data_IF_145321742768
#
_entry.id   IF_145321742768
#
_cell.length_a   1.000
_cell.length_b   1.000
_cell.length_c   1.000
_cell.angle_alpha   90.00
_cell.angle_beta   90.00
_cell.angle_gamma   90.00
#
_symmetry.space_group_name_H-M   'P 1'
#
loop_
_entity.id
_entity.type
_entity.pdbx_description
1 polymer ?
#
# COMPACT_ATOMS: atom_id res chain seq x y z
N UNK A 1 -43.60 -10.15 -0.48
CA UNK A 1 -42.85 -9.52 -1.81
C UNK A 1 -42.09 -10.75 -2.15
N UNK A 2 -41.96 -12.00 -3.29
CA UNK A 2 -41.22 -12.57 -3.86
C UNK A 2 -39.98 -12.13 -3.60
N UNK A 3 -38.92 -12.93 -3.04
CA UNK A 3 -37.53 -12.48 -3.18
C UNK A 3 -37.05 -12.73 -4.76
N UNK A 4 -36.40 -11.62 -5.42
CA UNK A 4 -35.87 -11.15 -6.59
C UNK A 4 -34.49 -11.85 -6.77
N UNK A 5 -33.58 -12.27 -5.65
CA UNK A 5 -32.87 -13.10 -5.41
C UNK A 5 -32.75 -14.23 -6.01
N UNK A 6 -31.32 -14.58 -7.22
CA UNK A 6 -30.82 -15.79 -7.33
C UNK A 6 -30.03 -16.17 -6.57
N UNK A 7 -29.42 -17.51 -6.33
CA UNK A 7 -28.26 -18.30 -5.96
C UNK A 7 -27.44 -18.25 -7.14
N UNK A 8 -26.15 -17.84 -7.08
CA UNK A 8 -24.90 -17.84 -8.10
C UNK A 8 -23.70 -18.13 -7.56
N UNK A 9 -22.74 -18.13 -8.56
CA UNK A 9 -21.41 -18.57 -8.08
C UNK A 9 -20.21 -17.71 -8.38
N UNK A 10 -20.47 -16.79 -8.39
CA UNK A 10 -19.16 -15.85 -9.48
C UNK A 10 -17.92 -16.09 -8.86
N UNK A 11 -16.83 -16.21 -9.76
CA UNK A 11 -15.25 -16.44 -9.36
C UNK A 11 -14.45 -15.49 -9.22
N UNK A 12 -15.58 -13.82 -9.09
CA UNK A 12 -14.57 -12.68 -8.68
C UNK A 12 -15.84 -12.24 -8.05
N UNK A 13 -15.52 -11.85 -6.85
CA UNK A 13 -15.61 -11.01 -5.12
C UNK A 13 -15.16 -10.13 -4.95
N UNK A 14 -14.56 -9.43 -5.96
CA UNK A 14 -14.15 -7.48 -6.27
C UNK A 14 -15.37 -6.76 -5.82
N UNK A 15 -15.61 -6.26 -4.61
CA UNK A 15 -17.07 -5.84 -4.12
C UNK A 15 -16.42 -3.79 -4.61
N UNK A 16 -15.59 -3.39 -5.09
CA UNK A 16 -14.95 -2.52 -4.83
C UNK A 16 -14.10 -1.46 -3.96
N UNK A 17 -12.72 -2.02 -4.09
CA UNK A 17 -11.78 -1.74 -3.20
C UNK A 17 -10.12 -0.40 -3.83
N UNK A 18 -9.71 0.63 -2.94
CA UNK A 18 -8.61 1.12 -3.52
C UNK A 18 -7.59 0.63 -3.90
N UNK A 19 -7.45 1.38 -5.33
CA UNK A 19 -6.29 0.62 -5.86
C UNK A 19 -4.77 1.15 -5.07
N UNK A 20 -3.56 0.41 -4.73
CA UNK A 20 -2.34 0.83 -4.51
C UNK A 20 -1.60 0.57 -5.08
N UNK A 21 -0.27 0.96 -5.40
CA UNK A 21 0.91 0.68 -5.38
C UNK A 21 1.82 0.59 -4.22
N UNK A 22 2.31 -0.59 -4.26
CA UNK A 22 3.53 -1.25 -3.21
C UNK A 22 4.49 -1.40 -3.42
N UNK A 23 5.46 -0.47 -3.24
CA UNK A 23 6.95 -0.44 -3.30
C UNK A 23 7.68 -1.06 -2.42
N UNK A 24 8.50 -1.98 -2.63
CA UNK A 24 9.29 -2.82 -1.60
C UNK A 24 10.88 -2.84 -2.23
N UNK A 25 12.00 -3.21 -1.58
CA UNK A 25 13.15 -3.61 -1.96
C UNK A 25 13.67 -5.10 -2.26
N UNK A 26 14.07 -5.52 -3.38
CA UNK A 26 14.59 -6.68 -3.97
C UNK A 26 15.46 -7.21 -3.19
N UNK A 27 16.24 -8.75 -2.74
CA UNK A 27 17.12 -8.98 -2.52
C UNK A 27 18.17 -8.37 -2.93
N UNK A 28 18.46 -7.84 -4.47
CA UNK A 28 19.52 -6.84 -4.77
C UNK A 28 19.23 -5.80 -4.38
N UNK A 29 18.73 -4.81 -4.00
CA UNK A 29 18.30 -3.59 -3.70
C UNK A 29 17.54 -2.87 -4.25
N UNK A 30 17.52 -3.30 -5.59
CA UNK A 30 16.92 -2.76 -6.87
C UNK A 30 15.13 -2.70 -6.10
N UNK A 31 14.84 -1.65 -6.48
CA UNK A 31 12.82 -1.20 -5.62
C UNK A 31 12.05 -2.30 -7.04
N UNK A 32 11.04 -3.15 -6.29
CA UNK A 32 9.72 -3.84 -6.73
C UNK A 32 8.85 -2.59 -6.40
N UNK A 33 7.96 -2.26 -7.43
CA UNK A 33 6.74 -1.77 -7.71
C UNK A 33 5.55 -3.07 -7.71
N UNK A 34 4.50 -2.47 -7.37
CA UNK A 34 3.14 -3.69 -7.42
C UNK A 34 1.63 -2.93 -6.78
N UNK A 35 0.74 -3.30 -8.44
CA UNK A 35 -0.60 -2.94 -7.97
C UNK A 35 -1.27 -3.99 -7.12
N UNK A 36 -1.69 -3.62 -5.93
CA UNK A 36 -2.67 -4.39 -5.64
C UNK A 36 -4.13 -3.44 -4.96
N UNK A 37 -5.00 -3.91 -4.91
CA UNK A 37 -6.91 -3.64 -4.46
C UNK A 37 -6.98 -4.70 -3.18
N UNK A 38 -5.99 -5.49 -2.87
CA UNK A 38 -6.82 -6.58 -1.38
C UNK A 38 -6.46 -5.60 -0.12
N UNK A 39 -6.35 -4.47 -0.44
CA UNK A 39 -6.41 -3.44 1.17
C UNK A 39 -7.74 -2.81 1.52
N UNK A 40 -7.58 -2.37 3.31
CA UNK A 40 -7.94 -1.86 3.56
C UNK A 40 -6.78 -1.17 5.51
N UNK A 41 -7.93 0.13 5.93
CA UNK A 41 -7.19 0.39 7.23
C UNK A 41 -8.16 0.14 8.35
N UNK A 42 -7.32 -0.15 9.29
CA UNK A 42 -8.27 0.10 10.73
C UNK A 42 -6.85 1.06 11.60
N UNK A 43 -7.43 2.16 11.90
CA UNK A 43 -6.60 3.30 12.61
C UNK A 43 -5.52 3.36 11.28
N UNK A 44 -4.44 3.73 12.22
CA UNK A 44 -2.80 3.41 11.40
C UNK A 44 -1.99 2.29 11.24
N UNK A 45 -2.99 1.34 10.65
CA UNK A 45 -2.91 -0.20 10.16
C UNK A 45 -3.56 -0.60 9.28
N UNK A 46 -2.85 -1.11 8.02
CA UNK A 46 -3.35 -1.57 6.62
C UNK A 46 -2.96 -3.07 6.71
N UNK A 47 -3.95 -3.49 6.04
CA UNK A 47 -3.96 -5.57 5.48
C UNK A 47 -4.01 -5.13 4.28
N UNK A 48 -2.90 -6.25 3.98
CA UNK A 48 -2.44 -5.94 2.60
C UNK A 48 -2.36 -7.96 1.96
N UNK A 49 -3.15 -7.87 1.17
CA UNK A 49 -3.68 -9.07 0.56
C UNK A 49 -2.75 -10.02 -0.26
N UNK A 50 -2.13 -10.67 -0.52
CA UNK A 50 -1.00 -11.43 -1.88
C UNK A 50 -0.92 -12.56 -1.82
N UNK A 51 -0.46 -13.03 -2.82
CA UNK A 51 -0.30 -14.79 -3.32
C UNK A 51 0.76 -14.30 -2.14
N UNK A 52 1.17 -15.68 -1.83
CA UNK A 52 2.20 -15.84 -0.70
C UNK A 52 3.29 -15.73 -1.78
N UNK A 53 3.47 -16.82 -2.86
CA UNK A 53 4.82 -16.20 -3.46
C UNK A 53 5.20 -14.65 -4.66
N UNK A 54 4.01 -13.66 -4.13
CA UNK A 54 4.35 -12.51 -4.95
C UNK A 54 6.18 -12.25 -4.61
N UNK A 55 6.79 -11.68 -4.92
CA UNK A 55 7.67 -11.13 -4.48
C UNK A 55 7.48 -10.19 -3.73
N UNK A 56 6.92 -8.88 -3.64
CA UNK A 56 6.40 -7.66 -3.15
C UNK A 56 5.84 -8.47 -1.83
N UNK A 57 5.30 -9.42 -1.44
CA UNK A 57 4.93 -10.11 -0.08
C UNK A 57 6.24 -10.80 0.81
N UNK A 58 7.11 -11.32 0.04
CA UNK A 58 8.52 -12.07 0.29
C UNK A 58 9.69 -10.77 0.68
N UNK A 59 9.37 -9.66 -0.24
CA UNK A 59 10.33 -8.23 0.61
C UNK A 59 9.64 -7.84 0.96
N UNK A 60 8.38 -7.76 1.72
CA UNK A 60 8.25 -7.11 3.23
C UNK A 60 8.41 -7.99 3.97
N UNK A 61 8.09 -9.58 4.13
CA UNK A 61 8.37 -10.23 5.35
C UNK A 61 10.02 -10.17 5.20
N UNK A 62 10.84 -10.02 4.57
CA UNK A 62 12.47 -9.94 4.59
C UNK A 62 12.60 -8.72 5.17
N UNK A 63 12.40 -7.73 4.34
CA UNK A 63 12.70 -6.36 5.13
C UNK A 63 12.19 -5.88 6.16
N UNK A 64 10.97 -6.53 6.25
CA UNK A 64 10.07 -5.66 7.65
C UNK A 64 9.62 -4.49 7.24
N UNK A 65 9.45 -3.84 6.01
CA UNK A 65 9.21 -2.42 5.58
C UNK A 65 8.34 -2.52 4.02
N UNK A 66 7.52 -1.82 3.55
CA UNK A 66 7.23 -0.73 2.27
C UNK A 66 6.55 0.21 2.64
N UNK A 67 6.61 0.63 1.37
CA UNK A 67 5.45 2.12 1.20
C UNK A 67 4.02 1.45 0.49
N UNK A 68 3.30 2.40 1.02
CA UNK A 68 1.99 2.35 0.24
C UNK A 68 1.66 3.47 -0.82
N UNK A 69 1.36 3.67 -1.56
CA UNK A 69 1.45 4.98 -2.38
C UNK A 69 -0.36 4.66 -2.61
N UNK A 70 -1.37 5.54 -2.92
CA UNK A 70 -1.84 5.67 -3.27
C UNK A 70 -2.63 6.59 -4.29
N UNK A 71 -2.36 6.00 -5.70
CA UNK A 71 -2.81 6.55 -7.12
C UNK A 71 -4.09 7.27 -7.14
N UNK A 72 -4.16 8.72 -7.67
CA UNK A 72 -4.98 9.18 -8.22
C UNK A 72 -5.97 8.42 -9.90
N UNK A 73 -7.38 8.33 -10.04
CA UNK A 73 -7.62 7.90 -10.72
C UNK A 73 -7.08 8.32 -12.23
N UNK A 74 -6.29 9.55 -12.39
CA UNK A 74 -5.88 10.02 -13.76
C UNK A 74 -4.63 8.85 -14.04
N UNK A 75 -4.04 8.41 -13.16
CA UNK A 75 -3.03 7.64 -12.82
C UNK A 75 -3.34 6.01 -13.84
N UNK A 76 -4.44 5.53 -13.89
CA UNK A 76 -4.69 4.43 -14.66
C UNK A 76 -3.82 3.70 -15.56
N UNK A 77 -3.37 4.25 -16.15
CA UNK A 77 -2.47 3.90 -17.55
C UNK A 77 -0.50 3.38 -16.80
N UNK A 78 -0.74 3.87 -15.94
CA UNK A 78 0.46 3.55 -15.31
C UNK A 78 0.26 2.72 -14.36
N UNK A 79 -0.91 2.58 -13.91
CA UNK A 79 -1.43 1.02 -13.21
C UNK A 79 -1.05 0.27 -13.67
N UNK A 80 -1.89 0.15 -15.19
CA UNK A 80 -2.41 -0.60 -16.01
C UNK A 80 -1.26 -1.51 -16.65
N UNK A 81 0.05 -0.64 -17.19
CA UNK A 81 0.73 -1.23 -17.40
C UNK A 81 2.05 -1.87 -16.27
N UNK A 82 1.58 -1.80 -15.39
CA UNK A 82 2.21 -2.49 -14.03
C UNK A 82 1.21 -4.00 -13.95
N UNK A 83 -0.01 -4.04 -14.28
CA UNK A 83 -1.15 -5.35 -13.85
C UNK A 83 -0.67 -6.21 -14.00
N UNK A 84 0.27 -6.67 -14.97
CA UNK A 84 0.72 -8.19 -15.23
C UNK A 84 2.06 -8.40 -15.54
N UNK A 85 2.60 -7.88 -14.47
CA UNK A 85 4.44 -7.51 -14.16
C UNK A 85 4.24 -8.51 -13.24
N UNK A 86 5.77 -9.25 -12.59
CA UNK A 86 6.43 -9.27 -11.33
C UNK A 86 7.90 -9.48 -11.25
N UNK A 87 7.98 -8.79 -10.04
CA UNK A 87 9.23 -8.89 -9.83
C UNK A 87 10.42 -10.19 -9.45
N UNK A 88 9.45 -11.17 -9.03
CA UNK A 88 9.77 -12.29 -9.16
C UNK A 88 10.56 -13.86 -10.50
N UNK A 89 12.00 -13.90 -10.56
CA UNK A 89 12.59 -14.50 -11.68
C UNK A 89 13.27 -15.31 -10.63
N UNK A 90 12.59 -17.16 -11.51
CA UNK A 90 11.97 -17.03 -12.27
C UNK A 90 10.56 -16.55 -12.31
N UNK A 91 9.47 -16.25 -13.09
CA UNK A 91 8.02 -16.10 -13.31
C UNK A 91 7.59 -17.38 -12.62
N UNK A 92 7.04 -17.49 -11.36
CA UNK A 92 6.00 -18.67 -10.71
C UNK A 92 5.18 -18.99 -11.75
N UNK A 93 4.99 -20.52 -11.65
CA UNK A 93 4.19 -21.22 -12.36
C UNK A 93 2.92 -20.82 -12.81
N UNK A 94 2.02 -20.30 -11.66
CA UNK A 94 0.55 -19.93 -11.18
C UNK A 94 0.18 -18.99 -12.14
N UNK A 95 1.62 -17.97 -12.25
CA UNK A 95 1.63 -16.63 -12.43
C UNK A 95 1.88 -16.71 -13.89
N UNK A 96 2.76 -17.39 -14.38
CA UNK A 96 3.19 -17.63 -16.02
C UNK A 96 2.03 -17.73 -16.49
N UNK A 97 1.38 -18.56 -15.97
CA UNK A 97 -0.08 -19.52 -16.64
C UNK A 97 -0.99 -18.51 -17.04
N UNK A 98 -1.09 -17.09 -15.87
CA UNK A 98 -1.70 -16.35 -16.09
C UNK A 98 -1.62 -14.92 -17.01
N UNK A 99 -0.58 -15.02 -18.18
CA UNK A 99 0.19 -14.42 -18.78
C UNK A 99 0.94 -12.99 -17.92
N UNK A 100 1.41 -13.14 -16.47
CA UNK A 100 2.66 -12.33 -15.92
C UNK A 100 4.05 -12.67 -16.45
N UNK A 101 4.37 -11.42 -16.52
CA UNK A 101 6.20 -11.54 -17.24
C UNK A 101 6.86 -10.59 -16.14
N UNK A 102 8.18 -11.09 -16.17
CA UNK A 102 9.22 -10.18 -15.09
C UNK A 102 9.68 -9.47 -15.67
N UNK A 103 9.76 -8.17 -14.65
CA UNK A 103 9.75 -6.71 -14.48
C UNK A 103 11.09 -6.65 -14.17
N UNK A 104 12.08 -5.74 -14.55
CA UNK A 104 13.28 -5.52 -13.31
C UNK A 104 13.20 -4.11 -12.74
N UNK A 105 12.47 -3.48 -13.92
CA UNK A 105 12.28 -1.85 -14.05
C UNK A 105 11.31 -1.61 -13.55
N UNK A 106 10.46 -1.88 -12.42
CA UNK A 106 8.79 -1.45 -12.53
C UNK A 106 8.25 0.21 -12.55
N UNK A 107 9.86 0.95 -12.17
CA UNK A 107 9.47 2.68 -12.33
C UNK A 107 9.38 3.20 -13.29
N UNK A 108 10.47 2.40 -14.03
CA UNK A 108 10.62 3.45 -15.41
C UNK A 108 9.59 2.54 -16.67
N UNK A 109 9.40 1.40 -15.80
CA UNK A 109 8.37 0.59 -17.36
C UNK A 109 6.88 1.32 -16.79
N UNK A 110 6.62 1.42 -15.88
CA UNK A 110 5.06 2.62 -15.30
C UNK A 110 5.50 3.68 -15.95
N UNK A 111 6.56 4.59 -16.12
CA UNK A 111 7.00 5.66 -15.80
C UNK A 111 6.67 6.48 -14.74
N UNK A 112 6.54 6.16 -13.96
CA UNK A 112 6.68 6.78 -12.49
C UNK A 112 8.32 6.93 -11.89
N UNK A 113 7.99 7.66 -11.03
CA UNK A 113 9.52 8.19 -9.99
C UNK A 113 9.67 7.91 -8.71
N UNK A 114 10.53 7.14 -8.34
CA UNK A 114 10.96 6.71 -7.14
C UNK A 114 11.64 8.55 -5.96
N UNK A 115 10.85 8.51 -5.10
CA UNK A 115 11.68 9.53 -4.08
C UNK A 115 11.63 8.49 -2.82
N UNK A 116 12.86 9.07 -2.42
CA UNK A 116 13.64 8.98 -1.02
C UNK A 116 12.54 8.78 0.09
N UNK A 117 11.97 8.00 0.62
CA UNK A 117 11.33 8.12 2.19
C UNK A 117 12.65 8.39 3.62
N UNK A 118 11.60 8.76 3.93
CA UNK A 118 11.75 9.45 5.76
C UNK A 118 12.29 8.50 6.59
N UNK A 119 11.58 6.83 6.87
CA UNK A 119 11.41 6.77 7.57
C UNK A 119 11.35 4.71 7.65
N UNK A 120 11.49 4.46 6.15
CA UNK A 120 11.78 3.42 5.66
C UNK A 120 12.77 3.08 4.72
N UNK A 121 13.17 2.33 4.05
CA UNK A 121 14.46 2.16 2.75
C UNK A 121 13.63 1.98 1.32
N UNK A 122 12.37 1.43 1.72
CA UNK A 122 11.36 1.27 -0.01
C UNK A 122 11.24 3.15 -0.32
N UNK A 123 11.42 3.28 -1.74
CA UNK A 123 10.80 4.64 -1.86
C UNK A 123 9.46 4.57 -2.53
N UNK A 124 8.89 5.76 -2.07
CA UNK A 124 7.74 6.70 -2.66
C UNK A 124 7.85 6.44 -4.06
N UNK A 125 6.48 6.48 -4.18
CA UNK A 125 5.84 7.31 -5.71
C UNK A 125 5.53 8.60 -6.01
N UNK A 126 6.85 9.61 -6.71
CA UNK A 126 6.44 11.12 -6.55
C UNK A 126 5.43 11.36 -7.01
N UNK A 127 4.51 10.80 -7.95
CA UNK A 127 2.87 11.38 -8.52
C UNK A 127 2.36 10.88 -7.86
N UNK A 128 1.96 10.12 -6.98
CA UNK A 128 1.34 9.37 -5.94
C UNK A 128 1.04 10.90 -4.92
N UNK A 129 -0.47 11.25 -4.85
CA UNK A 129 -0.97 12.25 -4.14
C UNK A 129 -0.71 12.08 -2.30
N UNK A 130 -0.79 10.61 -1.71
CA UNK A 130 -1.02 9.87 -0.78
C UNK A 130 -0.20 8.99 -0.78
N UNK A 131 0.77 9.20 0.35
CA UNK A 131 1.88 7.99 0.39
C UNK A 131 2.49 7.55 1.72
N UNK A 132 1.93 6.35 1.85
CA UNK A 132 2.01 6.14 3.55
C UNK A 132 3.55 5.05 3.98
N UNK A 133 4.61 5.48 4.38
CA UNK A 133 5.55 4.41 4.99
C UNK A 133 4.89 3.17 5.86
N UNK A 134 5.11 2.33 6.11
CA UNK A 134 5.06 1.46 6.63
C UNK A 134 5.95 0.28 7.43
N UNK A 135 5.93 -0.31 8.23
CA UNK A 135 6.57 -1.40 9.08
C UNK A 135 5.70 -2.93 9.06
N UNK A 136 6.50 -3.77 8.72
CA UNK A 136 5.22 -5.10 8.76
C UNK A 136 5.24 -5.49 10.50
N UNK A 137 4.16 -6.12 10.67
CA UNK A 137 3.99 -6.59 12.11
C UNK A 137 3.76 -8.10 12.03
N UNK A 138 2.88 -8.34 11.04
CA UNK A 138 2.61 -10.09 11.22
C UNK A 138 2.55 -10.58 9.88
N UNK A 139 2.39 -11.75 9.27
CA UNK A 139 1.36 -12.13 8.07
C UNK A 139 0.79 -13.39 8.99
N UNK A 140 -0.56 -13.39 8.20
CA UNK A 140 -1.91 -13.90 8.64
C UNK A 140 -2.20 -14.86 7.53
N UNK A 141 -1.84 -16.67 7.48
CA UNK A 141 -2.63 -17.12 6.20
C UNK A 141 -4.43 -17.38 6.26
N UNK A 142 -4.38 -17.15 5.05
CA UNK A 142 -6.05 -16.93 4.64
C UNK A 142 -5.72 -18.48 3.46
N UNK A 143 -7.50 -19.37 3.96
CA UNK A 143 -7.81 -20.59 3.62
C UNK A 143 -6.67 -21.03 4.12
N UNK A 144 -6.02 -21.49 5.11
CA UNK A 144 -4.96 -22.27 5.41
C UNK A 144 -5.55 -23.58 5.84
N UNK A 145 -7.22 -23.52 6.26
CA UNK A 145 -8.07 -24.44 6.35
C UNK A 145 -8.05 -25.78 4.72
N UNK A 146 -8.12 -24.76 3.61
CA UNK A 146 -8.14 -25.39 2.40
C UNK A 146 -6.91 -26.24 1.58
N UNK A 147 -5.84 -25.95 2.58
CA UNK A 147 -4.54 -25.88 2.22
C UNK A 147 -4.25 -27.35 2.41
N UNK A 148 -4.70 -27.49 3.47
CA UNK A 148 -4.55 -28.53 4.39
C UNK A 148 -5.36 -29.93 3.22
N UNK A 149 -6.53 -29.51 2.69
CA UNK A 149 -7.56 -30.50 2.11
C UNK A 149 -7.09 -30.33 0.69
N UNK A 150 -6.55 -29.65 0.17
CA UNK A 150 -6.10 -29.39 -1.34
C UNK A 150 -4.75 -30.00 -1.86
N UNK A 151 -3.74 -30.75 -0.72
CA UNK A 151 -2.74 -31.09 -0.88
C UNK A 151 -3.40 -33.10 -1.63
N UNK A 152 -4.76 -33.46 -1.53
CA UNK A 152 -5.18 -34.52 -2.00
C UNK A 152 -5.98 -34.59 -3.12
N UNK A 153 -6.65 -33.16 -3.22
CA UNK A 153 -7.49 -32.95 -4.13
C UNK A 153 -7.48 -31.33 -5.12
N UNK A 154 -5.93 -31.17 -5.67
CA UNK A 154 -5.82 -29.80 -6.57
C UNK A 154 -7.01 -29.93 -7.97
N UNK A 155 -8.01 -29.34 -7.72
CA UNK A 155 -8.61 -28.86 -8.62
C UNK A 155 -7.87 -28.33 -10.01
N UNK A 156 -7.24 -29.53 -11.26
CA UNK A 156 -5.87 -28.80 -12.13
C UNK A 156 -6.56 -27.39 -12.84
N UNK A 157 -7.38 -26.68 -12.07
CA UNK A 157 -7.98 -25.42 -12.48
C UNK A 157 -7.33 -24.58 -11.94
N UNK A 158 -7.00 -24.78 -10.28
CA UNK A 158 -6.70 -23.29 -9.26
C UNK A 158 -5.38 -23.24 -9.49
N UNK A 159 -5.03 -21.94 -10.22
CA UNK A 159 -3.39 -21.35 -10.27
C UNK A 159 -3.15 -20.39 -9.07
N UNK A 160 -3.29 -20.31 -8.47
CA UNK A 160 -3.57 -19.39 -6.64
C UNK A 160 -2.59 -20.77 -5.69
N UNK A 161 -1.42 -19.88 -5.69
CA UNK A 161 -0.26 -20.23 -5.03
C UNK A 161 -0.04 -19.86 -3.22
N UNK A 162 -1.22 -20.34 -2.57
CA UNK A 162 -1.27 -19.50 -1.06
C UNK A 162 -1.89 -18.18 -1.04
N UNK A 163 -2.65 -17.31 -0.26
CA UNK A 163 -2.75 -16.34 0.04
C UNK A 163 -1.97 -16.27 1.58
N UNK A 164 -1.82 -14.81 1.82
CA UNK A 164 -1.70 -14.01 3.01
C UNK A 164 -1.86 -13.04 2.78
N UNK A 165 -2.48 -12.21 4.08
CA UNK A 165 -2.91 -11.09 4.57
C UNK A 165 -1.47 -10.89 5.47
N UNK A 166 -1.21 -9.36 4.81
CA UNK A 166 -0.01 -8.72 6.03
C UNK A 166 -0.53 -7.79 6.83
N UNK A 167 -0.29 -7.59 7.70
CA UNK A 167 0.04 -6.36 8.68
C UNK A 167 0.75 -5.57 8.75
N UNK A 168 0.59 -4.42 8.54
CA UNK A 168 1.82 -3.03 8.42
C UNK A 168 1.03 -2.53 9.62
N UNK A 169 1.91 -1.21 9.86
CA UNK A 169 1.93 -0.18 10.75
C UNK A 169 2.39 1.05 9.92
N UNK A 170 1.45 2.30 9.71
CA UNK A 170 2.11 3.35 9.35
C UNK A 170 2.60 3.87 10.27
N UNK A 171 3.76 4.37 9.91
CA UNK A 171 5.36 5.25 9.99
C UNK A 171 4.84 6.55 9.57
N UNK A 172 4.42 6.85 8.75
CA UNK A 172 4.77 8.44 8.24
C UNK A 172 4.17 8.52 7.08
N UNK A 173 3.16 9.64 6.81
CA UNK A 173 1.83 9.86 5.85
C UNK A 173 2.33 11.25 5.32
N UNK A 174 2.57 11.13 3.91
CA UNK A 174 3.35 12.17 3.01
C UNK A 174 1.69 12.08 2.05
N UNK A 175 1.55 13.79 2.49
CA UNK A 175 -0.11 14.33 1.23
C UNK A 175 0.56 15.98 0.69
N UNK A 176 0.09 15.81 -0.79
CA UNK A 176 0.47 16.55 -1.07
C UNK A 176 -0.44 17.67 -0.52
N UNK A 177 0.16 19.22 -0.55
CA UNK A 177 -0.88 20.06 0.25
C UNK A 177 -2.52 20.64 -0.45
N UNK A 178 -2.40 20.53 -1.24
CA UNK A 178 -3.42 20.57 -2.28
C UNK A 178 -4.46 19.94 -1.72
N UNK A 179 -4.35 18.35 -1.06
CA UNK A 179 -5.62 17.80 -0.54
C UNK A 179 -5.48 18.10 0.80
N UNK A 180 -5.42 18.74 1.39
CA UNK A 180 -5.71 18.81 2.69
C UNK A 180 -6.53 20.06 2.86
N UNK A 181 -7.70 19.71 4.27
CA UNK A 181 -8.07 20.84 4.75
C UNK A 181 -7.58 22.33 5.01
N UNK A 182 -8.45 23.32 4.17
CA UNK A 182 -7.55 24.85 4.58
C UNK A 182 -7.45 24.75 5.81
N UNK A 183 -8.25 24.28 6.66
CA UNK A 183 -7.61 25.00 8.04
C UNK A 183 -7.59 24.01 9.21
N UNK A 184 -6.91 22.67 8.41
CA UNK A 184 -6.18 21.53 9.20
C UNK A 184 -5.79 20.61 8.76
N UNK A 185 -4.20 20.86 8.56
CA UNK A 185 -3.05 20.18 7.79
C UNK A 185 -3.28 18.79 7.97
N UNK A 186 -3.94 18.17 9.32
CA UNK A 186 -4.06 16.81 9.58
C UNK A 186 -5.22 16.67 9.31
N UNK A 187 -5.74 16.60 8.45
CA UNK A 187 -6.88 16.55 7.65
C UNK A 187 -7.41 16.70 6.06
N UNK A 188 -7.32 15.23 5.36
CA UNK A 188 -7.01 15.16 4.04
C UNK A 188 -9.06 15.16 3.49
N UNK A 189 -9.04 16.31 2.52
CA UNK A 189 -10.53 16.62 1.76
C UNK A 189 -10.70 15.35 0.98
N UNK A 190 -12.10 14.63 1.75
CA UNK A 190 -12.61 13.58 0.42
C UNK A 190 -13.11 13.88 -0.56
N UNK A 191 -13.13 15.02 -0.83
CA UNK A 191 -13.79 15.47 -2.39
C UNK A 191 -13.09 16.10 -3.24
N UNK A 192 -11.54 16.56 -2.75
CA UNK A 192 -10.01 16.81 -3.48
C UNK A 192 -9.65 15.53 -4.21
N UNK A 193 -9.62 14.28 -3.41
CA UNK A 193 -8.89 12.98 -3.20
C UNK A 193 -9.62 12.16 -4.19
N UNK A 194 -9.32 12.08 -5.70
CA UNK A 194 -9.73 11.38 -6.36
C UNK A 194 -9.20 9.70 -6.76
N UNK A 195 -9.66 8.53 -5.42
CA UNK A 195 -9.08 7.46 -5.61
C UNK A 195 -9.55 6.82 -6.94
N UNK A 196 -8.65 5.52 -7.15
CA UNK A 196 -8.56 4.42 -8.24
C UNK A 196 -9.55 3.35 -7.12
N UNK A 197 -10.51 3.02 -7.47
CA UNK A 197 -10.99 2.07 -6.82
C UNK A 197 -11.38 0.47 -8.08
N UNK A 198 -10.94 -0.48 -7.75
CA UNK A 198 -10.90 -1.79 -8.15
C UNK A 198 -12.12 -2.83 -7.98
N UNK A 199 -13.32 -2.94 -9.22
CA UNK A 199 -14.44 -3.51 -8.64
C UNK A 199 -14.30 -4.61 -10.27
N UNK A 200 -14.75 -5.90 -9.84
CA UNK A 200 -14.78 -7.01 -10.90
C UNK A 200 -13.83 -6.67 -11.98
N UNK A 201 -12.59 -6.57 -11.52
CA UNK A 201 -11.32 -6.28 -12.26
C UNK A 201 -11.06 -5.19 -13.45
N UNK A 202 -12.41 -4.07 -12.90
CA UNK A 202 -11.96 -2.65 -13.51
C UNK A 202 -12.14 -1.48 -13.02
N UNK A 203 -11.25 -0.15 -13.13
CA UNK A 203 -10.91 0.71 -12.77
C UNK A 203 -12.45 1.38 -12.73
N UNK A 204 -12.60 1.91 -11.49
CA UNK A 204 -13.62 2.78 -11.53
C UNK A 204 -12.83 4.07 -10.55
N UNK A 205 -13.57 5.48 -11.29
CA UNK A 205 -13.20 6.32 -9.65
C UNK A 205 -14.47 6.57 -8.65
N UNK A 206 -13.75 7.34 -8.02
CA UNK A 206 -14.92 7.76 -6.71
C UNK A 206 -15.72 8.61 -7.20
N UNK A 207 -17.36 8.61 -6.97
CA UNK A 207 -17.94 9.78 -7.41
C UNK A 207 -18.06 10.08 -6.46
N UNK A 208 -19.39 11.47 -6.61
CA UNK A 208 -19.08 12.59 -5.32
C UNK A 208 -19.86 11.88 -4.47
N UNK A 209 -20.19 12.76 -3.07
CA UNK A 209 -20.65 12.42 -1.97
C UNK A 209 -22.26 12.53 -2.38
N UNK A 210 -22.98 10.95 -1.95
CA UNK A 210 -24.30 11.33 -1.92
C UNK A 210 -25.19 10.95 -1.10
N UNK A 211 -24.70 11.23 0.44
CA UNK A 211 -25.20 11.53 1.46
C UNK A 211 -24.42 12.21 3.06
N UNK A 212 -24.48 12.66 3.53
CA UNK A 212 -23.67 12.82 5.04
C UNK A 212 -24.06 12.17 5.86
N UNK A 213 -22.71 11.61 5.96
CA UNK A 213 -22.70 10.15 7.11
C UNK A 213 -22.46 10.40 8.46
N UNK A 214 -23.54 9.94 9.63
CA UNK A 214 -23.47 10.33 10.70
C UNK A 214 -21.97 9.89 11.79
N UNK A 215 -21.58 9.23 11.10
CA UNK A 215 -20.50 8.86 11.57
C UNK A 215 -18.98 9.70 11.20
N UNK A 216 -19.67 11.21 10.14
CA UNK A 216 -19.05 12.10 10.10
C UNK A 216 -19.16 13.60 11.50
N UNK A 217 -20.29 13.34 12.12
CA UNK A 217 -20.24 14.41 13.31
C UNK A 217 -19.71 13.47 14.37
N UNK A 218 -18.93 12.41 14.40
CA UNK A 218 -17.79 11.71 15.61
C UNK A 218 -16.90 12.96 15.69
N UNK A 219 -16.19 13.53 16.46
CA UNK A 219 -14.81 14.67 16.78
C UNK A 219 -13.69 12.94 16.20
N UNK A 220 -12.90 13.96 14.98
CA UNK A 220 -11.66 12.96 14.25
C UNK A 220 -10.94 12.40 15.62
N UNK A 221 -10.59 13.29 16.85
CA UNK A 221 -9.84 13.03 17.72
C UNK A 221 -10.31 11.53 18.44
N UNK A 222 -11.20 11.16 18.45
CA UNK A 222 -11.91 9.88 18.99
C UNK A 222 -11.51 8.27 18.28
N UNK A 223 -11.05 8.69 16.80
CA UNK A 223 -10.68 8.48 15.76
C UNK A 223 -8.98 7.88 16.17
N UNK A 224 -8.35 8.74 16.72
CA UNK A 224 -7.08 8.36 16.92
C UNK A 224 -6.41 7.22 17.40
N UNK A 225 -5.71 6.81 16.67
CA UNK A 225 -5.09 5.39 17.32
C UNK A 225 -3.76 5.61 18.43
N UNK A 226 -3.15 4.79 19.07
CA UNK A 226 -2.12 4.80 19.82
C UNK A 226 -0.94 5.01 19.02
N UNK A 227 -0.60 4.24 17.72
CA UNK A 227 0.32 4.05 16.63
C UNK A 227 0.26 5.99 15.94
N UNK A 228 -0.62 6.61 15.95
CA UNK A 228 -0.13 8.19 15.43
C UNK A 228 0.63 8.89 16.77
N UNK A 229 0.25 8.41 17.90
CA UNK A 229 1.17 9.23 18.82
C UNK A 229 2.90 8.47 18.89
N UNK A 230 2.80 7.35 18.91
CA UNK A 230 4.14 6.23 18.68
C UNK A 230 4.75 7.08 17.48
N UNK A 231 4.36 7.72 16.28
CA UNK A 231 4.48 8.16 14.63
C UNK A 231 5.11 9.29 15.27
N UNK A 232 4.45 10.26 15.64
CA UNK A 232 4.76 11.80 16.51
C UNK A 232 6.14 11.83 17.45
N UNK A 233 6.20 10.44 18.27
CA UNK A 233 7.60 10.62 19.23
C UNK A 233 8.91 10.24 18.14
N UNK A 234 8.55 9.73 17.28
CA UNK A 234 9.32 8.71 16.19
C UNK A 234 10.42 10.20 15.60
N UNK A 235 8.92 10.86 14.89
CA UNK A 235 9.55 12.05 14.08
C UNK A 235 10.69 13.87 14.95
N UNK A 236 9.86 13.33 16.71
CA UNK A 236 10.31 14.64 17.24
C UNK A 236 11.87 13.78 17.56
N UNK A 237 12.47 12.93 17.67
CA UNK A 237 13.50 12.39 18.51
C UNK A 237 14.34 12.48 16.77
N UNK A 238 14.03 12.55 15.71
CA UNK A 238 14.65 12.51 14.59
C UNK A 238 15.38 14.11 14.59
N UNK A 239 14.40 14.94 14.49
CA UNK A 239 14.58 16.86 14.76
C UNK A 239 15.44 16.81 15.40
N UNK A 240 15.16 16.42 16.97
CA UNK A 240 16.41 16.65 17.85
C UNK A 240 17.37 16.42 17.32
N UNK A 241 17.63 15.31 17.10
CA UNK A 241 19.00 14.89 16.97
C UNK A 241 19.54 15.08 15.47
N UNK A 242 19.34 16.31 15.00
CA UNK A 242 19.88 16.85 13.37
C UNK A 242 19.85 18.28 14.04
N UNK A 243 19.01 19.18 14.92
CA UNK A 243 19.60 19.99 15.58
C UNK A 243 20.48 20.12 16.79
N UNK A 244 20.85 19.16 17.35
CA UNK A 244 22.13 19.24 18.01
C UNK A 244 24.06 18.93 17.04
N UNK A 245 23.67 18.46 16.31
CA UNK A 245 24.89 18.21 15.30
C UNK A 245 25.16 19.59 14.70
N UNK A 246 24.46 20.66 14.86
CA UNK A 246 24.78 21.89 14.13
C UNK A 246 25.21 23.03 15.00
N UNK A 247 25.46 22.88 16.40
CA UNK A 247 25.84 23.60 17.53
C UNK A 247 27.29 23.29 17.73
N UNK A 248 27.76 22.69 17.14
CA UNK A 248 29.71 22.34 17.36
C UNK A 248 30.72 22.78 16.56
N UNK A 249 29.49 23.02 15.20
CA UNK A 249 30.91 24.05 14.43
C UNK A 249 31.18 25.46 14.59
N UNK A 250 31.21 26.44 15.27
CA UNK A 250 31.78 27.41 15.82
C UNK A 250 32.67 27.67 17.15
N UNK A 251 33.82 26.85 16.96
CA UNK A 251 34.49 27.72 17.62
C UNK A 251 36.44 28.20 16.86
N UNK A 252 35.93 29.30 16.60
CA UNK A 252 37.68 29.70 16.38
C UNK A 252 38.54 29.52 16.77
N UNK A 253 39.81 29.96 16.68
CA UNK A 253 41.03 29.91 17.92
C UNK A 253 40.88 31.37 17.16
N UNK A 254 41.33 32.17 18.05
CA UNK A 254 41.50 33.53 18.35
C UNK A 254 43.05 33.11 18.82
N UNK A 255 43.88 34.07 18.04
CA UNK A 255 45.62 34.51 18.73
C UNK A 255 46.75 33.84 19.17
N UNK A 256 47.48 33.62 18.67
CA UNK A 256 49.02 34.35 18.80
C UNK A 256 49.86 33.66 17.50
#
# INVERSE_FOLDING_TARGET
>A
MISTHKTVEPAILYLGTPVILNSTLNPNGSCNLAPISSVFWLGWRAMLGFEAVSQTAQNIIRTGECVINLPSQDQVDCINRLSRTTGSNPVPAGKALRGYRYEADKFGFAGLTPMASETVAPPRVLECPIQLEATFVRAHSVMADEYDYAQHERSKECTLEGITCLEVRIQRVHVVPSLLMPHDQNRIDPDLWRPMIMSFCRYYGLGPEIAHSKLAEIPEAQYRSPDVDRANRARRRTNGSSATCHKQTSLSPDTN
#
